data_IF_081485122886
#
_entry.id   IF_081485122886
#
_cell.length_a   1.000
_cell.length_b   1.000
_cell.length_c   1.000
_cell.angle_alpha   90.00
_cell.angle_beta   90.00
_cell.angle_gamma   90.00
#
_symmetry.space_group_name_H-M   'P 1'
#
loop_
_entity.id
_entity.type
_entity.pdbx_description
1 polymer ?
#
# COMPACT_ATOMS: atom_id res chain seq x y z
N UNK A 1 -14.78 5.18 2.96
CA UNK A 1 -16.10 4.86 3.24
C UNK A 1 -16.44 6.10 4.19
N UNK A 2 -15.63 6.17 5.33
CA UNK A 2 -15.69 7.23 6.67
C UNK A 2 -16.19 8.52 6.37
N UNK A 3 -15.43 8.94 5.39
CA UNK A 3 -15.70 10.73 5.02
C UNK A 3 -17.43 11.31 4.40
N UNK A 4 -16.99 9.66 3.30
CA UNK A 4 -18.72 9.72 2.82
C UNK A 4 -20.19 9.96 3.70
N UNK A 5 -20.15 8.90 4.68
CA UNK A 5 -20.71 8.39 5.75
C UNK A 5 -20.96 9.96 6.71
N UNK A 6 -19.77 10.25 7.19
CA UNK A 6 -19.63 11.89 7.69
C UNK A 6 -20.49 12.56 6.98
N UNK A 7 -20.08 12.78 5.98
CA UNK A 7 -21.11 13.71 4.94
C UNK A 7 -21.89 13.88 5.11
N UNK A 8 -22.48 12.72 4.72
CA UNK A 8 -24.06 12.57 4.56
C UNK A 8 -24.73 12.42 5.89
N UNK A 9 -24.66 12.51 6.80
CA UNK A 9 -24.80 12.36 8.51
C UNK A 9 -25.25 13.87 8.16
N UNK A 10 -23.93 14.64 8.29
CA UNK A 10 -23.50 15.93 8.68
C UNK A 10 -24.59 16.89 7.56
N UNK A 11 -24.55 16.53 6.73
CA UNK A 11 -25.26 17.61 5.52
C UNK A 11 -26.68 17.11 5.11
N UNK A 12 -27.42 16.05 6.06
CA UNK A 12 -28.62 15.62 5.33
C UNK A 12 -28.95 15.07 4.04
N UNK A 13 -27.73 15.12 3.26
CA UNK A 13 -28.06 14.65 1.50
C UNK A 13 -27.54 13.28 1.57
N UNK A 14 -27.92 12.63 0.50
CA UNK A 14 -27.26 11.03 0.28
C UNK A 14 -25.98 11.20 0.25
N UNK A 15 -25.61 10.07 0.98
CA UNK A 15 -24.15 9.24 1.28
C UNK A 15 -23.77 9.31 -0.31
N UNK A 16 -22.27 9.73 -0.79
CA UNK A 16 -21.72 9.42 -1.77
C UNK A 16 -21.53 7.95 -2.02
N UNK A 17 -21.93 7.09 -3.55
CA UNK A 17 -21.61 6.73 -3.83
C UNK A 17 -20.18 5.77 -3.95
N UNK A 18 -19.27 4.52 -3.48
CA UNK A 18 -18.65 4.70 -2.93
C UNK A 18 -17.83 3.26 -3.83
N UNK A 19 -17.46 2.83 -4.85
CA UNK A 19 -16.58 1.70 -5.61
C UNK A 19 -15.21 1.80 -5.22
N UNK A 20 -14.57 0.59 -5.03
CA UNK A 20 -13.23 0.48 -4.71
C UNK A 20 -13.08 -0.27 -5.64
N UNK A 21 -11.85 0.43 -6.68
CA UNK A 21 -11.28 -0.57 -7.87
C UNK A 21 -9.70 0.10 -7.96
N UNK A 22 -9.44 0.23 -6.95
CA UNK A 22 -8.01 0.98 -6.80
C UNK A 22 -7.35 1.90 -7.68
N UNK A 23 -5.97 2.69 -7.17
CA UNK A 23 -5.84 4.21 -8.08
C UNK A 23 -5.70 3.85 -9.56
N UNK A 24 -5.43 2.63 -10.18
CA UNK A 24 -5.62 2.34 -11.78
C UNK A 24 -7.21 2.13 -12.30
N UNK A 25 -8.04 1.61 -11.44
CA UNK A 25 -9.16 0.87 -12.01
C UNK A 25 -10.10 2.51 -12.25
N UNK A 26 -10.21 2.94 -10.90
CA UNK A 26 -10.85 4.62 -10.41
C UNK A 26 -10.40 5.63 -11.46
N UNK A 27 -9.12 5.66 -11.75
CA UNK A 27 -8.67 6.62 -12.94
C UNK A 27 -9.48 6.01 -14.25
N UNK A 28 -9.33 4.79 -14.58
CA UNK A 28 -9.62 4.25 -15.95
C UNK A 28 -11.53 4.82 -15.77
N UNK A 29 -12.31 4.72 -15.00
CA UNK A 29 -13.42 5.41 -14.60
C UNK A 29 -13.57 6.56 -15.08
N UNK A 30 -12.91 7.32 -14.03
CA UNK A 30 -12.62 9.11 -13.92
C UNK A 30 -12.58 9.30 -15.17
N UNK A 31 -12.37 8.95 -16.31
CA UNK A 31 -11.55 9.47 -17.28
C UNK A 31 -12.15 8.75 -18.41
N UNK A 32 -13.46 8.26 -18.24
CA UNK A 32 -14.32 7.53 -19.58
C UNK A 32 -15.42 8.76 -20.05
N UNK A 33 -15.58 9.53 -19.43
CA UNK A 33 -16.25 10.60 -20.11
C UNK A 33 -17.02 11.83 -18.92
N UNK A 34 -17.67 12.33 -19.26
CA UNK A 34 -18.77 13.55 -18.49
C UNK A 34 -19.90 13.28 -18.25
N UNK A 35 -20.57 13.76 -16.58
CA UNK A 35 -21.69 13.33 -17.10
C UNK A 35 -22.45 12.40 -15.64
N UNK A 36 -23.48 12.44 -15.68
CA UNK A 36 -23.77 11.40 -14.36
C UNK A 36 -23.69 10.31 -14.64
N UNK A 37 -23.30 9.23 -15.48
CA UNK A 37 -22.88 7.96 -15.82
C UNK A 37 -21.81 7.73 -15.30
N UNK A 38 -20.87 8.73 -14.84
CA UNK A 38 -18.85 8.39 -14.87
C UNK A 38 -18.70 9.49 -13.12
N UNK A 39 -17.89 8.73 -12.66
CA UNK A 39 -17.26 8.83 -10.95
C UNK A 39 -17.29 10.70 -11.64
N UNK A 40 -17.48 11.53 -10.43
CA UNK A 40 -17.24 12.76 -9.82
C UNK A 40 -16.04 13.21 -9.68
N UNK A 41 -15.68 12.26 -8.67
CA UNK A 41 -14.19 12.03 -7.75
C UNK A 41 -13.16 10.75 -8.20
N UNK A 42 -12.15 11.21 -8.28
CA UNK A 42 -11.92 9.27 -7.77
C UNK A 42 -10.45 9.36 -6.87
N UNK A 43 -10.21 8.96 -5.84
CA UNK A 43 -8.93 8.63 -4.78
C UNK A 43 -7.58 7.93 -5.93
N UNK A 44 -6.52 8.11 -5.14
CA UNK A 44 -5.42 7.44 -5.80
C UNK A 44 -4.01 7.54 -4.68
N UNK A 45 -3.41 6.60 -4.60
CA UNK A 45 -2.21 6.53 -3.89
C UNK A 45 -1.44 6.98 -4.85
N UNK A 46 -1.06 7.47 -5.47
CA UNK A 46 0.07 7.96 -6.86
C UNK A 46 -0.50 9.16 -7.73
N UNK A 47 -0.11 10.37 -7.58
CA UNK A 47 -0.06 11.16 -9.28
C UNK A 47 -0.78 10.46 -10.05
N UNK A 48 -1.77 11.29 -10.81
CA UNK A 48 -2.50 10.67 -12.26
C UNK A 48 -0.71 10.42 -12.90
N UNK A 49 -0.42 9.31 -13.83
CA UNK A 49 -0.01 9.40 -15.27
C UNK A 49 -0.20 10.11 -16.53
N UNK A 50 0.67 10.62 -17.09
CA UNK A 50 0.27 11.40 -18.56
C UNK A 50 -0.58 10.74 -19.12
N UNK A 51 -0.28 8.97 -19.29
CA UNK A 51 -1.55 8.49 -20.51
C UNK A 51 -2.40 8.23 -19.59
N UNK A 52 -2.85 8.38 -18.32
CA UNK A 52 -4.39 8.83 -17.68
C UNK A 52 -4.59 9.96 -18.13
N UNK A 53 -3.76 10.79 -18.13
CA UNK A 53 -4.52 12.52 -18.33
C UNK A 53 -4.55 12.33 -19.85
N UNK A 54 -4.46 12.15 -20.55
CA UNK A 54 -4.42 12.12 -21.96
C UNK A 54 -5.51 11.45 -22.22
N UNK A 55 -6.02 10.31 -21.93
CA UNK A 55 -7.20 9.15 -21.91
C UNK A 55 -8.29 10.13 -21.31
N UNK A 56 -7.83 10.99 -20.20
CA UNK A 56 -9.27 12.11 -19.55
C UNK A 56 -9.40 13.05 -21.05
N UNK A 57 -8.53 13.51 -21.26
CA UNK A 57 -9.01 14.67 -22.40
C UNK A 57 -9.65 14.24 -23.77
N UNK A 58 -9.01 13.32 -24.05
CA UNK A 58 -9.78 12.70 -25.33
C UNK A 58 -11.19 12.49 -24.84
N UNK A 59 -11.52 11.80 -23.84
CA UNK A 59 -12.85 11.30 -23.66
C UNK A 59 -13.50 12.59 -23.10
N UNK A 60 -13.08 13.63 -22.90
CA UNK A 60 -13.94 15.77 -22.57
C UNK A 60 -13.87 16.00 -21.53
N UNK A 61 -12.67 14.85 -20.57
CA UNK A 61 -12.32 15.53 -18.78
C UNK A 61 -11.56 16.11 -19.27
N UNK A 62 -11.75 17.70 -19.76
CA UNK A 62 -10.49 18.90 -19.82
C UNK A 62 -10.14 19.09 -18.71
N UNK A 63 -10.60 19.74 -17.27
CA UNK A 63 -10.40 19.86 -16.52
C UNK A 63 -10.21 19.36 -15.49
N UNK A 64 -9.70 18.99 -14.31
CA UNK A 64 -9.15 18.36 -13.44
C UNK A 64 -8.64 18.96 -12.67
N UNK A 65 -9.27 18.99 -11.16
CA UNK A 65 -8.70 19.21 -9.90
C UNK A 65 -8.03 18.22 -9.04
N UNK A 66 -6.59 18.59 -8.71
CA UNK A 66 -5.58 17.59 -8.39
C UNK A 66 -5.87 17.76 -6.75
N UNK A 67 -6.31 17.32 -5.61
CA UNK A 67 -6.20 17.73 -4.73
C UNK A 67 -4.93 16.09 -3.97
N UNK A 68 -3.71 16.67 -3.00
CA UNK A 68 -2.86 16.11 -2.31
C UNK A 68 -4.04 16.38 -0.53
N UNK A 69 -4.17 14.63 -0.28
CA UNK A 69 -5.13 14.75 0.84
C UNK A 69 -3.80 14.20 2.20
N UNK A 70 -2.39 14.12 2.24
CA UNK A 70 -1.68 13.00 2.96
C UNK A 70 -0.73 12.55 2.29
N UNK A 71 0.07 11.60 3.37
CA UNK A 71 0.58 10.57 3.15
C UNK A 71 0.13 9.21 3.44
N UNK A 72 0.56 8.50 2.82
CA UNK A 72 0.34 6.78 3.89
C UNK A 72 1.28 6.25 3.82
N UNK A 73 1.80 5.74 5.13
CA UNK A 73 3.37 5.12 5.46
C UNK A 73 2.77 3.75 5.62
N UNK A 74 3.12 2.43 5.40
CA UNK A 74 2.81 1.43 5.46
C UNK A 74 3.81 0.68 6.29
N UNK A 75 3.89 0.11 7.83
CA UNK A 75 5.20 0.03 8.41
C UNK A 75 5.03 -1.69 8.71
N UNK A 76 6.46 -1.96 9.21
CA UNK A 76 6.69 -3.40 9.53
C UNK A 76 6.46 -3.29 10.42
N UNK A 77 6.56 -3.48 11.89
CA UNK A 77 6.48 -3.37 13.11
C UNK A 77 6.62 -5.32 13.95
N UNK A 78 7.31 -4.74 15.61
CA UNK A 78 7.07 -5.81 16.26
C UNK A 78 6.82 -5.47 17.71
N UNK A 79 6.64 -6.03 18.44
CA UNK A 79 6.49 -5.61 19.85
C UNK A 79 7.63 -4.77 20.59
N UNK A 80 7.27 -3.87 21.39
CA UNK A 80 8.43 -3.19 22.06
C UNK A 80 9.63 -4.00 23.09
N UNK A 81 8.88 -5.31 23.27
CA UNK A 81 9.57 -6.00 24.37
C UNK A 81 10.71 -6.39 23.51
N UNK A 82 10.60 -6.61 22.26
CA UNK A 82 11.72 -7.76 21.21
C UNK A 82 12.45 -6.36 21.09
N UNK A 83 13.83 -7.39 20.50
CA UNK A 83 14.99 -6.37 19.59
C UNK A 83 14.41 -5.64 18.61
N UNK A 84 14.52 -4.41 17.95
CA UNK A 84 14.21 -3.61 16.78
C UNK A 84 14.68 -4.62 15.90
N UNK A 85 14.46 -3.99 14.50
CA UNK A 85 14.33 -5.00 13.29
C UNK A 85 15.35 -3.82 12.37
N UNK A 86 16.38 -3.77 11.67
CA UNK A 86 16.62 -3.08 10.23
C UNK A 86 16.48 -4.28 9.34
N UNK A 87 15.71 -3.79 7.86
CA UNK A 87 15.12 -4.44 6.90
C UNK A 87 15.30 -3.47 5.73
N UNK A 88 15.73 -4.29 4.87
CA UNK A 88 15.97 -3.91 3.55
C UNK A 88 14.38 -4.69 3.02
N UNK A 89 13.94 -3.58 1.42
CA UNK A 89 13.02 -3.99 0.99
C UNK A 89 12.79 -5.55 -0.13
N UNK A 90 14.04 -5.61 -0.21
CA UNK A 90 14.76 -7.24 -0.73
C UNK A 90 15.31 -8.19 0.47
N UNK A 91 15.06 -8.09 1.34
CA UNK A 91 14.87 -9.04 2.87
C UNK A 91 13.59 -8.96 2.81
N UNK A 92 12.54 -7.74 2.98
CA UNK A 92 11.02 -8.32 2.69
C UNK A 92 10.71 -8.78 1.56
N UNK A 93 11.11 -8.78 0.43
CA UNK A 93 10.67 -9.35 -1.49
C UNK A 93 11.03 -11.02 -0.81
N UNK A 94 12.79 -11.24 -0.36
CA UNK A 94 12.84 -12.26 -0.10
C UNK A 94 12.18 -13.48 1.08
N UNK A 95 11.94 -12.45 2.14
CA UNK A 95 11.14 -13.36 3.15
C UNK A 95 9.56 -13.85 3.34
N UNK A 96 9.39 -12.94 2.27
CA UNK A 96 7.69 -13.04 1.68
C UNK A 96 6.83 -13.49 0.56
N UNK A 97 7.88 -13.22 -0.53
CA UNK A 97 7.45 -13.80 -1.88
C UNK A 97 7.13 -15.21 -1.64
N UNK A 98 5.88 -15.71 -2.88
CA UNK A 98 5.94 -17.28 -2.99
C UNK A 98 6.97 -17.99 -3.82
N UNK A 99 7.89 -17.06 -4.24
CA UNK A 99 8.75 -17.46 -4.92
C UNK A 99 9.65 -16.58 -5.40
N UNK A 100 11.19 -16.99 -5.12
CA UNK A 100 12.53 -15.98 -5.08
C UNK A 100 13.39 -16.70 -5.94
N UNK A 101 14.35 -16.11 -6.39
CA UNK A 101 15.48 -16.60 -7.13
C UNK A 101 16.03 -17.66 -6.50
N UNK A 102 16.21 -18.84 -7.53
CA UNK A 102 17.02 -19.98 -7.26
C UNK A 102 19.02 -19.59 -7.02
N UNK A 103 19.64 -20.57 -7.30
CA UNK A 103 20.91 -20.51 -7.49
C UNK A 103 21.59 -20.15 -8.97
N UNK A 104 20.44 -20.22 -9.90
CA UNK A 104 21.25 -20.37 -11.56
C UNK A 104 20.32 -19.04 -11.31
N UNK A 105 21.03 -17.86 -12.19
CA UNK A 105 20.51 -16.71 -12.98
C UNK A 105 19.25 -16.94 -13.71
N UNK A 106 17.99 -16.13 -13.24
CA UNK A 106 16.69 -16.56 -14.06
C UNK A 106 16.09 -17.88 -13.72
N UNK A 107 16.27 -18.51 -12.67
CA UNK A 107 15.34 -19.90 -11.85
C UNK A 107 14.81 -18.86 -11.00
N UNK A 108 13.58 -19.49 -10.92
CA UNK A 108 12.94 -19.30 -9.60
C UNK A 108 12.03 -20.62 -9.11
N UNK A 109 12.04 -20.32 -7.06
CA UNK A 109 12.04 -21.95 -6.89
C UNK A 109 11.05 -21.50 -5.31
N UNK A 110 10.26 -22.34 -5.36
CA UNK A 110 9.33 -22.25 -4.22
C UNK A 110 10.47 -21.31 -3.06
N UNK A 111 9.76 -20.30 -1.84
CA UNK A 111 10.53 -19.69 -1.16
C UNK A 111 11.11 -20.89 -0.07
N UNK A 112 12.05 -21.44 -0.11
CA UNK A 112 12.63 -21.80 0.72
C UNK A 112 13.18 -21.35 2.53
N UNK A 113 13.05 -20.42 2.39
CA UNK A 113 13.33 -19.21 3.24
C UNK A 113 12.26 -19.49 4.90
N UNK A 114 13.11 -19.72 5.91
CA UNK A 114 12.39 -20.58 7.66
C UNK A 114 12.78 -19.19 8.47
N UNK A 115 13.67 -18.79 8.37
CA UNK A 115 14.18 -17.70 9.26
C UNK A 115 14.37 -16.69 8.71
N UNK A 116 14.87 -15.39 9.23
CA UNK A 116 15.14 -14.26 9.05
C UNK A 116 16.86 -14.09 8.69
N UNK A 117 17.47 -15.15 9.53
CA UNK A 117 18.48 -15.02 9.47
C UNK A 117 19.06 -15.75 7.68
N UNK A 118 18.45 -16.19 7.45
CA UNK A 118 18.46 -17.23 5.85
C UNK A 118 17.96 -16.35 5.04
N UNK A 119 17.94 -15.54 4.81
CA UNK A 119 17.60 -14.30 3.84
C UNK A 119 17.76 -13.53 4.01
N UNK A 120 18.94 -12.68 5.21
CA UNK A 120 20.07 -12.10 5.61
C UNK A 120 20.63 -12.29 6.30
N UNK A 121 22.56 -12.58 6.66
CA UNK A 121 22.81 -13.18 7.41
C UNK A 121 22.98 -12.31 9.15
N UNK A 122 22.84 -10.57 8.16
CA UNK A 122 22.81 -10.16 9.52
C UNK A 122 21.43 -9.85 10.41
N UNK A 123 20.46 -10.58 9.87
CA UNK A 123 19.39 -10.50 10.59
C UNK A 123 19.45 -11.90 12.17
N UNK A 124 18.03 -11.33 12.56
CA UNK A 124 18.32 -12.59 13.56
C UNK A 124 17.97 -13.61 13.11
N UNK A 125 18.30 -14.99 14.24
CA UNK A 125 17.89 -16.42 14.11
C UNK A 125 16.43 -16.49 14.67
N UNK A 126 15.30 -15.81 14.00
CA UNK A 126 13.84 -16.24 14.56
C UNK A 126 13.02 -16.53 12.79
N UNK A 127 12.40 -17.53 13.21
CA UNK A 127 11.11 -17.51 12.43
C UNK A 127 10.29 -16.66 11.94
N UNK A 128 10.30 -16.94 10.29
CA UNK A 128 9.66 -15.39 9.54
C UNK A 128 8.57 -16.00 10.01
N UNK A 129 7.44 -14.82 10.70
CA UNK A 129 6.47 -14.86 11.37
C UNK A 129 5.66 -13.59 11.06
N UNK A 130 5.06 -13.43 10.15
CA UNK A 130 4.18 -12.06 9.41
C UNK A 130 2.95 -11.76 9.59
N UNK A 131 2.54 -10.53 10.65
CA UNK A 131 0.93 -10.83 10.69
C UNK A 131 0.46 -9.84 9.50
N UNK A 132 -0.33 -9.64 8.71
CA UNK A 132 -0.79 -8.86 7.94
C UNK A 132 -2.38 -8.76 7.44
N UNK A 133 -2.53 -7.14 6.58
CA UNK A 133 -4.09 -7.83 6.42
C UNK A 133 -4.24 -8.52 5.07
N UNK A 134 -5.40 -8.87 4.73
CA UNK A 134 -6.12 -9.84 3.95
C UNK A 134 -5.81 -9.44 2.09
N UNK A 135 -5.40 -10.24 1.16
CA UNK A 135 -5.60 -9.60 -0.40
C UNK A 135 -6.75 -8.13 -0.40
N UNK A 136 -7.66 -8.03 0.29
CA UNK A 136 -8.61 -6.96 0.03
C UNK A 136 -8.52 -6.13 0.52
N UNK A 137 -7.45 -5.96 1.19
CA UNK A 137 -6.77 -4.39 1.87
C UNK A 137 -6.13 -3.49 1.09
N UNK A 138 -6.78 -2.24 1.40
CA UNK A 138 -5.79 -1.25 0.50
C UNK A 138 -4.23 -1.38 1.23
N UNK A 139 -3.94 -1.17 2.23
CA UNK A 139 -2.86 -1.55 3.10
C UNK A 139 -2.20 -3.07 2.70
N UNK A 140 -2.71 -3.64 2.40
CA UNK A 140 -2.04 -5.50 1.29
C UNK A 140 -1.33 -4.76 -0.08
N UNK A 141 -2.55 -3.77 -0.53
CA UNK A 141 -2.15 -3.75 -2.07
C UNK A 141 -0.74 -2.51 -1.90
N UNK A 142 -0.75 -1.48 -1.17
CA UNK A 142 0.18 -0.83 -1.15
C UNK A 142 1.56 -1.44 -0.28
N UNK A 143 1.49 -2.10 0.63
CA UNK A 143 2.81 -3.52 0.71
C UNK A 143 2.97 -4.25 -0.52
N UNK A 144 2.57 -5.13 -0.73
CA UNK A 144 2.68 -5.30 -2.39
C UNK A 144 3.55 -4.52 -3.59
N UNK A 145 2.93 -3.19 -3.59
CA UNK A 145 3.60 -2.18 -4.35
C UNK A 145 5.06 -1.86 -4.05
N UNK A 146 5.26 -1.33 -2.64
CA UNK A 146 5.69 -0.27 -2.26
C UNK A 146 7.20 -1.42 -1.45
N UNK A 147 6.66 -2.00 -0.92
CA UNK A 147 7.54 -3.31 -0.03
C UNK A 147 8.13 -4.17 -1.35
N UNK A 148 7.24 -5.18 -1.35
CA UNK A 148 7.52 -6.40 -2.08
C UNK A 148 8.17 -5.93 -3.42
N UNK A 149 7.32 -5.14 -4.50
CA UNK A 149 7.74 -4.56 -5.32
C UNK A 149 9.12 -4.00 -5.63
N UNK A 150 9.31 -3.21 -4.50
CA UNK A 150 10.39 -2.09 -3.94
C UNK A 150 11.56 -2.79 -3.60
N UNK A 151 11.52 -4.30 -3.37
CA UNK A 151 12.45 -5.50 -3.10
C UNK A 151 13.00 -6.06 -4.46
N UNK A 152 11.86 -6.72 -4.75
CA UNK A 152 12.03 -7.49 -6.09
C UNK A 152 12.80 -6.74 -7.39
N UNK A 153 12.63 -5.72 -7.42
CA UNK A 153 13.27 -5.16 -8.12
C UNK A 153 14.52 -4.54 -8.14
N UNK A 154 14.95 -4.76 -7.11
CA UNK A 154 16.46 -4.60 -6.31
C UNK A 154 17.33 -5.92 -7.03
N UNK A 155 16.21 -6.92 -7.62
CA UNK A 155 17.21 -7.79 -8.24
C UNK A 155 17.28 -7.61 -9.77
N UNK A 156 18.37 -7.77 -10.67
CA UNK A 156 18.76 -7.02 -12.00
C UNK A 156 17.88 -7.45 -12.80
N UNK A 157 17.88 -9.25 -13.13
CA UNK A 157 17.16 -9.90 -13.99
C UNK A 157 15.67 -9.89 -13.63
N UNK A 158 15.09 -9.68 -12.99
CA UNK A 158 13.63 -9.70 -12.62
C UNK A 158 13.88 -7.95 -13.15
N UNK A 159 13.82 -7.10 -12.56
CA UNK A 159 13.69 -5.82 -13.38
C UNK A 159 13.81 -5.64 -14.61
N UNK A 160 14.68 -6.58 -15.49
CA UNK A 160 14.86 -6.45 -16.82
C UNK A 160 13.95 -7.45 -17.55
N UNK A 161 12.95 -8.16 -16.73
CA UNK A 161 11.46 -8.92 -17.20
C UNK A 161 10.74 -8.24 -17.02
N UNK A 162 10.72 -6.76 -16.28
CA UNK A 162 9.40 -5.68 -15.91
C UNK A 162 9.02 -5.15 -17.61
N UNK A 163 9.94 -5.03 -18.44
CA UNK A 163 9.99 -4.46 -20.19
C UNK A 163 9.78 -5.39 -20.95
N UNK A 164 10.29 -7.34 -20.52
CA UNK A 164 9.93 -8.11 -22.11
C UNK A 164 8.52 -8.66 -21.13
N UNK A 165 8.26 -9.02 -20.18
CA UNK A 165 7.31 -9.48 -19.62
C UNK A 165 6.82 -8.71 -18.08
N UNK A 166 5.65 -7.89 -18.61
CA UNK A 166 5.12 -6.76 -17.22
C UNK A 166 4.35 -7.83 -15.97
N UNK A 167 3.44 -8.70 -16.92
CA UNK A 167 2.56 -9.80 -16.08
C UNK A 167 2.80 -10.44 -15.23
N UNK A 168 4.04 -11.15 -15.70
CA UNK A 168 5.06 -12.39 -14.77
C UNK A 168 5.74 -11.19 -14.23
N UNK A 169 6.45 -10.18 -14.15
CA UNK A 169 7.24 -9.81 -13.64
C UNK A 169 6.12 -9.12 -12.19
N UNK A 170 4.61 -8.80 -12.54
CA UNK A 170 3.84 -7.86 -11.56
C UNK A 170 3.00 -9.54 -10.71
N UNK A 171 3.39 -10.36 -11.21
CA UNK A 171 2.57 -11.92 -10.46
C UNK A 171 3.95 -12.30 -9.43
N UNK A 172 4.85 -11.96 -9.74
CA UNK A 172 6.37 -12.74 -9.18
C UNK A 172 6.45 -11.68 -8.10
N UNK A 173 6.56 -10.20 -8.10
CA UNK A 173 6.35 -9.25 -6.94
C UNK A 173 5.55 -8.99 -6.20
N UNK A 174 4.60 -9.43 -6.37
CA UNK A 174 3.32 -9.24 -5.40
C UNK A 174 2.81 -10.40 -5.11
N UNK A 175 2.81 -11.38 -5.52
CA UNK A 175 2.67 -12.75 -4.86
C UNK A 175 3.39 -12.76 -3.17
N UNK A 176 2.51 -13.37 -2.40
CA UNK A 176 2.52 -13.45 -0.86
C UNK A 176 2.44 -14.95 -1.03
N UNK A 177 3.89 -15.45 -0.14
CA UNK A 177 3.68 -16.96 0.10
C UNK A 177 2.42 -17.38 1.25
N UNK A 178 1.77 -18.78 0.84
CA UNK A 178 0.78 -18.87 1.80
C UNK A 178 0.87 -20.31 2.51
N UNK A 179 2.22 -20.47 2.62
CA UNK A 179 2.57 -21.55 4.15
C UNK A 179 3.07 -21.34 5.31
N UNK A 180 2.17 -20.54 5.55
CA UNK A 180 1.83 -20.37 7.35
C UNK A 180 2.85 -19.10 7.39
N UNK A 181 3.65 -18.75 6.58
CA UNK A 181 4.54 -17.60 7.41
C UNK A 181 4.48 -15.89 7.54
N UNK A 182 3.16 -15.97 6.34
CA UNK A 182 2.52 -14.80 6.70
C UNK A 182 1.02 -15.08 6.64
N UNK A 183 0.67 -14.85 7.59
CA UNK A 183 -0.46 -14.92 8.65
C UNK A 183 -1.51 -13.59 7.80
N UNK A 184 -3.06 -13.93 7.42
CA UNK A 184 -4.05 -12.88 7.19
C UNK A 184 -4.49 -13.17 8.28
N UNK A 185 -4.36 -11.72 9.15
CA UNK A 185 -5.06 -11.49 10.48
C UNK A 185 -6.77 -10.60 10.14
N UNK A 186 -6.70 -10.30 8.77
CA UNK A 186 -8.58 -9.75 8.91
C UNK A 186 -7.54 -7.99 9.17
N UNK A 187 -8.70 -6.73 8.48
CA UNK A 187 -8.55 -5.74 8.40
C UNK A 187 -8.66 -4.67 9.52
N UNK A 188 -8.45 -5.60 10.41
CA UNK A 188 -8.30 -4.73 11.96
C UNK A 188 -7.20 -4.75 12.59
N UNK A 189 -6.53 -3.58 12.31
CA UNK A 189 -5.08 -3.46 12.64
C UNK A 189 -5.07 -3.61 14.40
N UNK A 190 -6.02 -3.49 15.26
CA UNK A 190 -5.50 -3.72 16.57
C UNK A 190 -5.48 -4.95 16.81
N UNK A 191 -6.05 -5.81 16.17
CA UNK A 191 -5.66 -7.57 16.64
C UNK A 191 -4.51 -7.91 15.87
N UNK A 192 -3.59 -7.05 15.05
CA UNK A 192 -2.30 -7.35 14.48
C UNK A 192 -1.48 -7.00 16.35
N UNK A 193 -1.94 -5.88 16.27
CA UNK A 193 -1.10 -4.68 17.69
C UNK A 193 -0.76 -6.16 18.89
N UNK A 194 -2.34 -6.37 18.99
CA UNK A 194 -2.87 -7.01 20.31
C UNK A 194 -1.58 -8.67 20.11
N UNK A 195 -2.05 -9.38 18.55
CA UNK A 195 -0.69 -10.63 18.43
C UNK A 195 0.70 -10.26 18.74
N UNK A 196 1.16 -9.45 18.33
CA UNK A 196 2.41 -8.92 18.62
C UNK A 196 3.49 -8.88 20.08
N UNK A 197 2.52 -8.33 20.67
CA UNK A 197 2.59 -8.57 22.02
C UNK A 197 2.44 -9.59 22.82
N UNK A 198 1.59 -10.48 22.46
CA UNK A 198 1.35 -11.94 22.67
C UNK A 198 2.43 -13.01 22.18
N UNK A 199 3.19 -11.90 20.69
CA UNK A 199 4.24 -13.10 20.45
C UNK A 199 5.34 -11.97 19.80
N UNK A 200 5.94 -11.63 20.64
CA UNK A 200 7.29 -10.61 20.19
C UNK A 200 8.45 -11.02 19.13
N UNK A 201 8.31 -12.69 18.82
CA UNK A 201 9.21 -13.11 17.47
C UNK A 201 8.64 -12.54 16.63
N UNK A 202 7.28 -12.21 16.61
CA UNK A 202 6.50 -11.89 15.24
C UNK A 202 6.24 -10.56 14.91
N UNK A 203 6.80 -10.44 13.27
CA UNK A 203 6.41 -8.83 12.75
C UNK A 203 4.67 -8.59 12.49
N UNK A 204 4.29 -7.44 12.12
CA UNK A 204 3.41 -7.32 11.79
C UNK A 204 3.33 -6.08 10.76
N UNK A 205 2.20 -6.00 9.76
CA UNK A 205 2.10 -5.20 8.85
C UNK A 205 0.84 -5.01 8.84
N UNK A 206 0.91 -3.18 8.99
CA UNK A 206 0.02 -2.08 8.89
C UNK A 206 0.13 -0.94 9.22
N UNK A 207 -0.67 0.08 9.02
CA UNK A 207 -0.39 1.63 8.50
C UNK A 207 -0.02 2.82 9.62
N UNK A 208 0.82 3.52 9.39
CA UNK A 208 1.62 4.12 10.23
C UNK A 208 0.78 4.41 11.65
N UNK A 209 -0.47 5.38 11.39
CA UNK A 209 -1.16 5.69 12.23
C UNK A 209 -1.60 4.91 13.41
N UNK A 210 -1.57 3.59 13.17
CA UNK A 210 -1.39 2.53 14.03
C UNK A 210 -0.63 2.16 14.81
N UNK A 211 0.57 2.16 14.31
CA UNK A 211 2.38 2.21 14.88
C UNK A 211 2.27 3.40 15.94
N UNK A 212 1.84 4.59 15.55
CA UNK A 212 2.12 6.40 16.45
C UNK A 212 0.82 5.88 17.44
N UNK A 213 0.01 5.57 17.44
CA UNK A 213 -1.25 5.26 18.77
C UNK A 213 -0.90 3.93 19.21
N UNK A 214 -0.07 3.38 19.25
CA UNK A 214 0.70 2.34 19.87
C UNK A 214 2.02 2.07 20.09
N UNK A 215 2.55 3.15 20.19
CA UNK A 215 4.48 3.54 20.14
C UNK A 215 4.81 2.73 21.67
N UNK A 216 3.21 2.65 22.95
CA UNK A 216 3.49 2.00 24.05
C UNK A 216 3.83 0.37 23.68
N UNK A 217 3.60 -0.51 22.85
CA UNK A 217 3.44 -2.04 22.80
C UNK A 217 4.12 -2.28 21.72
N UNK A 218 4.45 -1.30 20.29
CA UNK A 218 5.17 -1.87 19.35
C UNK A 218 5.98 -0.55 18.86
N UNK A 219 6.48 -1.08 18.07
CA UNK A 219 7.83 -0.03 17.59
C UNK A 219 8.22 -1.00 15.90
N UNK A 220 8.43 0.43 15.60
CA UNK A 220 9.09 0.15 13.82
C UNK A 220 9.83 0.13 13.15
N UNK A 221 10.09 -1.41 12.36
CA UNK A 221 11.17 -1.62 11.76
C UNK A 221 12.13 -0.63 10.86
N UNK A 222 13.35 -0.35 11.04
CA UNK A 222 13.47 0.72 9.98
C UNK A 222 13.91 0.38 8.95
N UNK A 223 13.39 0.79 7.27
CA UNK A 223 13.72 0.42 6.24
C UNK A 223 14.19 1.03 5.67
N UNK A 224 15.65 -0.04 4.79
CA UNK A 224 16.84 0.79 4.65
C UNK A 224 17.60 1.95 5.03
N UNK A 225 17.31 1.53 6.61
CA UNK A 225 17.85 2.53 7.24
C UNK A 225 17.49 3.75 7.55
N UNK A 226 16.08 4.06 7.51
CA UNK A 226 15.45 5.01 7.60
C UNK A 226 14.04 4.24 8.72
N UNK A 227 13.84 5.25 9.92
CA UNK A 227 12.74 4.84 10.83
C UNK A 227 11.16 5.23 10.33
N UNK A 228 10.34 4.65 10.40
CA UNK A 228 8.73 4.99 9.98
C UNK A 228 8.49 6.06 11.02
N UNK A 229 8.56 7.21 11.01
CA UNK A 229 8.04 8.62 11.87
C UNK A 229 7.40 9.03 10.76
N UNK A 230 6.34 10.39 11.41
CA UNK A 230 5.44 11.22 10.76
C UNK A 230 6.36 12.13 9.76
N UNK A 231 7.91 12.25 9.57
CA UNK A 231 8.47 13.39 9.50
C UNK A 231 8.78 12.88 7.68
N UNK A 232 9.39 11.13 8.02
CA UNK A 232 10.36 10.60 6.73
C UNK A 232 9.33 9.89 6.12
N UNK A 233 7.52 9.88 6.66
CA UNK A 233 6.81 9.25 5.93
C UNK A 233 6.06 10.61 4.88
N UNK A 234 6.10 11.84 5.79
CA UNK A 234 5.75 12.66 4.52
C UNK A 234 6.88 13.51 3.93
N UNK A 235 8.48 13.35 3.81
CA UNK A 235 8.41 13.79 2.98
C UNK A 235 8.96 12.85 1.87
N UNK A 236 8.64 11.50 2.36
CA UNK A 236 9.07 10.16 1.21
C UNK A 236 10.27 9.36 1.27
N UNK A 237 11.41 10.11 2.54
CA UNK A 237 11.73 9.48 2.80
C UNK A 237 12.02 7.82 3.22
N UNK A 238 11.04 7.43 3.74
CA UNK A 238 10.67 6.20 4.38
C UNK A 238 9.97 5.48 3.01
N UNK A 239 10.55 4.35 2.51
CA UNK A 239 10.64 3.66 1.72
C UNK A 239 9.31 3.02 1.40
N UNK A 240 8.24 3.02 2.61
CA UNK A 240 7.05 2.64 2.48
C UNK A 240 6.09 3.62 2.47
N UNK A 241 6.64 4.58 2.15
CA UNK A 241 5.67 5.64 2.01
C UNK A 241 4.95 6.13 0.44
N UNK A 242 3.78 6.56 0.43
CA UNK A 242 3.54 7.47 -0.58
C UNK A 242 1.84 8.24 -0.47
N UNK A 243 2.26 9.36 -1.73
CA UNK A 243 1.41 10.47 -1.49
C UNK A 243 -0.09 9.98 -1.79
N UNK A 244 -0.92 10.42 -1.06
CA UNK A 244 -2.34 10.68 -1.32
C UNK A 244 -3.16 11.65 -1.90
N UNK A 245 -4.41 11.33 -3.30
CA UNK A 245 -4.73 12.30 -4.12
C UNK A 245 -6.40 11.71 -4.02
N UNK A 246 -6.97 13.03 -4.18
CA UNK A 246 -7.81 12.63 -4.55
C UNK A 246 -8.09 13.79 -6.17
N UNK A 247 -9.11 13.40 -7.18
CA UNK A 247 -9.05 13.64 -8.29
C UNK A 247 -10.50 14.16 -8.61
N UNK A 248 -10.81 15.65 -9.19
CA UNK A 248 -12.41 16.04 -9.09
C UNK A 248 -12.48 16.53 -10.46
N UNK A 249 -13.76 15.85 -11.44
CA UNK A 249 -13.82 16.59 -12.54
C UNK A 249 -14.69 18.21 -12.46
N UNK A 250 -13.63 18.94 -12.63
CA UNK A 250 -13.90 20.57 -12.60
C UNK A 250 -15.39 20.98 -13.32
N UNK A 251 -15.75 20.43 -14.11
CA UNK A 251 -16.94 20.88 -15.15
C UNK A 251 -18.31 19.83 -14.04
N UNK A 252 -17.89 19.03 -12.77
CA UNK A 252 -19.13 18.51 -12.11
C UNK A 252 -19.36 19.37 -11.00
N UNK A 253 -18.33 20.22 -10.67
CA UNK A 253 -18.12 20.80 -9.34
C UNK A 253 -19.42 22.33 -9.92
N UNK A 254 -20.60 22.41 -8.90
CA UNK A 254 -21.39 23.64 -8.70
C UNK A 254 -22.32 23.49 -10.08
N UNK A 255 -22.44 21.71 -10.57
CA UNK A 255 -23.40 21.33 -11.27
C UNK A 255 -24.11 19.93 -10.53
N UNK A 256 -23.49 18.71 -10.13
CA UNK A 256 -23.93 17.99 -9.24
C UNK A 256 -23.95 18.40 -7.88
N UNK A 257 -25.30 18.32 -7.58
CA UNK A 257 -24.75 18.72 -5.85
C UNK A 257 -24.06 18.21 -4.52
N UNK A 258 -23.63 19.01 -3.91
CA UNK A 258 -22.90 18.24 -3.00
C UNK A 258 -21.30 17.97 -3.12
N UNK A 259 -20.74 18.09 -4.06
CA UNK A 259 -19.35 17.74 -4.75
C UNK A 259 -18.49 18.71 -3.74
N UNK A 260 -19.16 20.08 -3.70
CA UNK A 260 -17.98 21.00 -2.87
C UNK A 260 -18.31 20.86 -1.20
N UNK A 261 -19.43 20.55 -1.01
CA UNK A 261 -19.74 20.33 0.62
C UNK A 261 -19.15 18.91 0.94
N UNK A 262 -18.82 17.77 -0.30
CA UNK A 262 -18.10 16.50 0.43
C UNK A 262 -16.32 16.81 0.53
N UNK A 263 -16.05 17.97 -0.52
CA UNK A 263 -14.44 18.29 -0.91
C UNK A 263 -14.46 18.72 0.63
N UNK A 264 -15.19 19.91 1.20
CA UNK A 264 -14.99 20.42 2.41
C UNK A 264 -15.06 19.46 3.60
N UNK A 265 -14.90 18.11 3.47
CA UNK A 265 -14.84 17.03 4.59
C UNK A 265 -13.75 16.38 4.70
N UNK A 266 -13.17 16.76 3.60
CA UNK A 266 -11.92 16.43 4.12
C UNK A 266 -10.73 17.05 4.61
#
# INVERSE_FOLDING_TARGET
>A
TVVAERYGRASGKATPKIESTGSGGGMKLFCSGVGTNFPDITNASRRIKMSEFEKCQSNGVKEIIEVQIGYDGIVIANSITAAPMELSRKDIFLALAAQVPGDVEGELIENPYATWKQVNSALPDIEIEVLGPPPTSGTRDAFAELGMEGGCKKIAWIQAMKKTNKGAYKALCHTIREDGRYIEVGENDNLIVQKLQANPAALGVFGFSFLDQNADKVQGASIESVEPEFESIADKSYPISRPLFFYVKKAHVGVVPGIEGYLNEF
#
